data_IF_715378832407
#
_entry.id   IF_715378832407
#
_cell.length_a   1.000
_cell.length_b   1.000
_cell.length_c   1.000
_cell.angle_alpha   90.00
_cell.angle_beta   90.00
_cell.angle_gamma   90.00
#
_symmetry.space_group_name_H-M   'P 1'
#
loop_
_entity.id
_entity.type
_entity.pdbx_description
1 polymer ?
#
# COMPACT_ATOMS: atom_id res chain seq x y z
N UNK A 1 -12.76 -22.80 12.16
CA UNK A 1 -11.61 -22.74 12.36
C UNK A 1 -11.44 -23.44 10.47
N UNK A 2 -12.31 -23.68 9.46
CA UNK A 2 -11.65 -24.77 8.60
C UNK A 2 -11.42 -23.54 7.44
N UNK A 3 -11.60 -22.43 7.39
CA UNK A 3 -11.19 -20.90 6.08
C UNK A 3 -9.55 -21.25 6.02
N UNK A 4 -9.01 -21.94 6.99
CA UNK A 4 -7.48 -21.97 7.22
C UNK A 4 -6.71 -23.09 5.81
N UNK A 5 -7.29 -23.76 6.37
CA UNK A 5 -7.06 -25.51 5.34
C UNK A 5 -7.27 -25.30 4.33
N UNK A 6 -8.37 -24.81 3.68
CA UNK A 6 -8.54 -24.69 1.91
C UNK A 6 -7.68 -23.69 1.69
N UNK A 7 -7.61 -22.31 1.94
CA UNK A 7 -6.25 -21.66 1.60
C UNK A 7 -4.76 -22.26 1.61
N UNK A 8 -4.66 -23.10 2.73
CA UNK A 8 -3.24 -23.46 2.67
C UNK A 8 -3.17 -24.74 1.34
N UNK A 9 -4.32 -25.23 1.61
CA UNK A 9 -4.01 -26.30 0.02
C UNK A 9 -4.19 -25.51 -0.96
N UNK A 10 -4.59 -24.34 -1.44
CA UNK A 10 -4.25 -23.67 -2.56
C UNK A 10 -3.02 -22.86 -2.66
N UNK A 11 -2.40 -22.71 -1.84
CA UNK A 11 -1.31 -21.99 -1.72
C UNK A 11 -0.11 -22.97 -2.15
N UNK A 12 -0.17 -24.23 -1.45
CA UNK A 12 0.79 -25.61 -2.14
C UNK A 12 0.79 -25.98 -3.70
N UNK A 13 -1.32 -25.47 -3.93
CA UNK A 13 -1.65 -26.27 -5.48
C UNK A 13 -1.05 -24.67 -6.26
N UNK A 14 -0.56 -23.56 -5.78
CA UNK A 14 0.26 -22.83 -7.16
C UNK A 14 1.53 -22.67 -7.08
N UNK A 15 2.04 -23.48 -5.93
CA UNK A 15 3.60 -23.59 -5.83
C UNK A 15 4.00 -25.06 -7.09
N UNK A 16 2.81 -25.73 -6.88
CA UNK A 16 2.60 -27.46 -7.57
C UNK A 16 2.87 -26.59 -8.94
N UNK A 17 2.05 -25.43 -9.63
CA UNK A 17 1.72 -24.99 -10.58
C UNK A 17 2.81 -24.22 -11.32
N UNK A 18 3.78 -23.72 -10.26
CA UNK A 18 4.91 -23.03 -10.44
C UNK A 18 4.28 -21.31 -10.89
N UNK A 19 2.88 -21.19 -10.51
CA UNK A 19 2.69 -19.56 -10.37
C UNK A 19 3.24 -19.17 -9.11
N UNK A 20 3.53 -19.58 -7.90
CA UNK A 20 4.55 -18.42 -7.48
C UNK A 20 5.53 -19.60 -6.87
N UNK A 21 6.76 -19.41 -6.29
CA UNK A 21 7.60 -19.95 -5.87
C UNK A 21 7.92 -20.38 -4.34
N UNK A 22 8.71 -21.12 -4.32
CA UNK A 22 8.25 -22.21 -2.94
C UNK A 22 8.90 -21.17 -1.66
N UNK A 23 9.55 -20.01 -2.12
CA UNK A 23 10.04 -18.78 -1.36
C UNK A 23 8.51 -17.91 -1.25
N UNK A 24 8.31 -17.55 -1.86
CA UNK A 24 6.64 -17.03 -1.52
C UNK A 24 5.20 -17.43 -1.10
N UNK A 25 5.47 -19.20 -1.41
CA UNK A 25 4.20 -19.89 -0.97
C UNK A 25 5.08 -19.99 1.03
N UNK A 26 6.01 -20.26 1.02
CA UNK A 26 6.02 -20.25 2.34
C UNK A 26 5.97 -18.97 3.13
N UNK A 27 5.46 -17.49 2.62
CA UNK A 27 6.14 -16.62 3.06
C UNK A 27 4.09 -16.49 3.41
N UNK A 28 3.32 -16.76 1.97
CA UNK A 28 1.83 -16.87 2.52
C UNK A 28 1.40 -17.95 3.01
N UNK A 29 1.90 -19.33 3.57
CA UNK A 29 1.47 -19.99 4.35
C UNK A 29 1.65 -19.85 6.31
N UNK A 30 2.90 -18.30 6.55
CA UNK A 30 3.14 -17.98 7.32
C UNK A 30 2.18 -16.88 7.82
N UNK A 31 1.86 -15.77 6.94
CA UNK A 31 0.66 -14.87 7.24
C UNK A 31 -0.58 -15.46 7.25
N UNK A 32 -1.06 -16.74 6.95
CA UNK A 32 -2.44 -16.82 7.17
C UNK A 32 -1.94 -18.16 8.63
N UNK A 33 -0.93 -18.31 8.97
CA UNK A 33 -1.18 -18.87 10.55
C UNK A 33 -0.80 -17.77 11.44
N UNK A 34 -0.82 -16.55 11.14
CA UNK A 34 -0.29 -15.49 12.24
C UNK A 34 -1.68 -14.44 12.21
N UNK A 35 -2.63 -14.52 11.95
CA UNK A 35 -3.51 -14.06 11.29
C UNK A 35 -3.40 -11.86 11.33
N UNK A 36 -2.17 -11.73 11.03
CA UNK A 36 -1.80 -10.48 10.80
C UNK A 36 -1.34 -10.57 9.13
N UNK A 37 -2.58 -9.48 8.50
CA UNK A 37 -2.13 -8.72 7.16
C UNK A 37 -0.62 -8.22 6.89
N UNK A 38 0.24 -8.61 6.81
CA UNK A 38 0.84 -8.22 5.94
C UNK A 38 0.91 -8.14 4.57
N UNK A 39 0.54 -7.03 4.36
CA UNK A 39 0.25 -6.98 3.19
C UNK A 39 0.78 -6.78 2.10
N UNK A 40 0.48 -7.88 0.90
CA UNK A 40 1.04 -7.77 -0.33
C UNK A 40 -0.57 -8.20 -0.77
N UNK A 41 -1.22 -7.34 -1.28
CA UNK A 41 -2.38 -6.96 -2.32
C UNK A 41 -2.05 -7.19 -3.92
N UNK A 42 -1.57 -8.34 -4.41
CA UNK A 42 -1.54 -8.59 -5.67
C UNK A 42 -2.99 -8.84 -5.56
N UNK A 43 -3.73 -8.00 -5.82
CA UNK A 43 -5.13 -7.64 -6.79
C UNK A 43 -5.23 -6.91 -7.74
N UNK A 44 -4.96 -7.81 -9.04
CA UNK A 44 -4.92 -7.35 -10.25
C UNK A 44 -5.94 -5.77 -9.92
N UNK A 45 -5.91 -4.37 -10.55
CA UNK A 45 -7.50 -3.88 -10.13
C UNK A 45 -8.31 -4.55 -11.69
N UNK A 46 -9.26 -4.41 -10.79
CA UNK A 46 -11.02 -4.14 -12.00
C UNK A 46 -10.76 -2.85 -12.44
N UNK A 47 -10.60 -2.63 -14.02
CA UNK A 47 -11.04 -1.75 -14.33
C UNK A 47 -12.14 -0.94 -14.07
N UNK A 48 -11.91 0.38 -13.16
CA UNK A 48 -13.13 1.08 -12.84
C UNK A 48 -13.53 0.96 -11.58
N UNK A 49 -12.75 -0.08 -10.05
CA UNK A 49 -12.55 0.46 -9.24
C UNK A 49 -12.17 1.36 -8.14
N UNK A 50 -12.98 1.72 -7.36
CA UNK A 50 -12.97 3.44 -6.95
C UNK A 50 -11.13 2.82 -6.10
N UNK A 51 -10.25 3.82 -6.56
CA UNK A 51 -8.93 3.88 -6.25
C UNK A 51 -8.93 4.42 -4.63
N UNK A 52 -7.54 4.15 -3.59
CA UNK A 52 -7.75 5.07 -2.83
C UNK A 52 -6.16 5.07 -2.38
N UNK A 53 -5.84 6.70 -1.92
CA UNK A 53 -4.37 6.71 -1.88
C UNK A 53 -4.81 6.35 -0.23
N UNK A 54 -3.32 5.95 -0.06
CA UNK A 54 -3.53 5.25 2.04
C UNK A 54 -2.13 5.99 2.55
N UNK A 55 -1.82 6.90 2.97
CA UNK A 55 -0.67 7.51 3.85
C UNK A 55 -0.64 7.01 5.36
N UNK A 56 0.06 6.65 5.93
CA UNK A 56 0.59 6.01 6.68
C UNK A 56 1.69 6.72 7.25
N UNK A 57 1.84 7.42 8.80
CA UNK A 57 2.84 7.73 9.37
C UNK A 57 3.21 6.95 10.58
N UNK A 58 4.44 6.77 10.24
CA UNK A 58 4.95 5.86 11.83
C UNK A 58 6.58 6.48 12.48
N UNK A 59 6.01 6.17 13.76
CA UNK A 59 7.54 7.14 14.82
C UNK A 59 8.35 5.76 14.28
N UNK A 60 10.07 6.45 14.02
CA UNK A 60 10.98 5.01 13.88
C UNK A 60 11.07 4.75 15.39
N UNK A 61 11.07 5.49 16.26
CA UNK A 61 11.45 4.95 17.60
C UNK A 61 10.93 3.96 18.22
N UNK A 62 9.45 3.95 17.88
CA UNK A 62 8.49 3.16 19.13
C UNK A 62 7.88 2.48 17.92
N UNK A 63 7.79 2.37 16.88
CA UNK A 63 7.40 1.80 15.75
C UNK A 63 5.28 2.27 15.64
N UNK A 64 4.92 3.05 16.13
CA UNK A 64 3.58 3.66 16.57
C UNK A 64 2.92 4.63 15.15
N UNK A 65 1.97 4.14 14.59
CA UNK A 65 1.57 5.20 14.12
C UNK A 65 0.98 6.38 14.71
N UNK A 66 1.64 7.49 13.89
CA UNK A 66 1.25 8.57 14.35
C UNK A 66 0.00 9.02 13.42
N UNK A 67 -0.29 8.80 12.06
CA UNK A 67 -1.22 9.63 11.56
C UNK A 67 -1.57 8.04 10.48
N UNK A 68 -2.71 8.34 9.99
CA UNK A 68 -3.12 7.23 8.77
C UNK A 68 -4.22 8.14 8.35
N UNK A 69 -4.23 8.15 6.90
CA UNK A 69 -5.28 8.46 5.77
C UNK A 69 -5.55 8.28 4.68
N UNK A 70 -6.84 8.16 4.78
CA UNK A 70 -7.06 7.66 3.37
C UNK A 70 -7.92 7.91 2.36
N UNK A 71 -7.61 8.85 1.24
CA UNK A 71 -7.89 9.75 0.32
C UNK A 71 -8.72 8.79 -0.78
N UNK A 72 -9.72 9.21 -1.54
CA UNK A 72 -10.23 8.92 -2.84
C UNK A 72 -9.72 9.37 -3.74
N UNK A 73 -8.82 8.44 -4.68
CA UNK A 73 -8.14 8.84 -5.69
C UNK A 73 -8.59 10.05 -6.55
N UNK A 74 -10.10 10.25 -6.56
CA UNK A 74 -11.45 11.32 -7.32
C UNK A 74 -10.88 12.56 -6.77
N UNK A 75 -10.23 12.53 -5.33
CA UNK A 75 -10.44 13.80 -4.29
C UNK A 75 -9.19 14.39 -4.27
N UNK A 76 -8.16 13.73 -4.84
CA UNK A 76 -6.46 13.87 -4.64
C UNK A 76 -6.39 15.31 -5.25
N UNK A 77 -6.82 15.87 -6.43
CA UNK A 77 -6.82 16.70 -7.15
C UNK A 77 -7.24 18.01 -6.18
N UNK A 78 -8.99 18.28 -5.50
CA UNK A 78 -9.45 18.51 -4.98
C UNK A 78 -8.78 19.02 -3.26
N UNK A 79 -7.81 17.92 -3.03
CA UNK A 79 -7.05 17.91 -1.74
C UNK A 79 -5.57 18.97 -1.74
N UNK A 80 -5.02 18.27 -3.37
CA UNK A 80 -4.08 19.11 -3.19
C UNK A 80 -4.18 20.98 -3.05
N UNK A 81 -5.58 21.52 -4.00
CA UNK A 81 -5.85 22.61 -3.50
C UNK A 81 -5.44 23.45 -2.35
N UNK A 82 -6.17 22.37 -1.30
CA UNK A 82 -6.46 22.72 -0.22
C UNK A 82 -5.21 22.62 0.76
N UNK A 83 -4.58 21.55 0.04
CA UNK A 83 -3.27 21.71 1.31
C UNK A 83 -1.69 22.21 0.42
N UNK A 84 -2.14 22.88 -0.66
CA UNK A 84 -1.09 23.76 -0.85
C UNK A 84 -1.70 25.50 -0.23
N UNK A 85 -2.87 25.49 0.24
CA UNK A 85 -3.13 26.65 1.59
C UNK A 85 -2.43 26.34 2.58
N UNK A 86 -2.25 25.25 3.48
CA UNK A 86 -1.69 24.90 4.44
C UNK A 86 -0.25 24.65 4.41
N UNK A 87 0.43 24.50 3.49
CA UNK A 87 1.68 23.84 3.39
C UNK A 87 2.07 24.30 1.53
N UNK A 88 2.17 25.97 2.14
CA UNK A 88 3.05 26.49 0.75
C UNK A 88 4.28 25.55 0.35
N UNK A 89 4.79 25.44 0.83
CA UNK A 89 5.96 24.41 0.59
C UNK A 89 5.98 23.16 0.01
N UNK A 90 4.41 22.95 -0.34
CA UNK A 90 4.76 21.68 -1.72
C UNK A 90 3.65 22.36 -2.71
N UNK A 91 3.18 23.36 -2.67
CA UNK A 91 2.99 24.29 -3.83
C UNK A 91 3.96 24.07 -4.79
N UNK A 92 3.65 23.87 -5.66
CA UNK A 92 4.29 23.39 -7.03
C UNK A 92 5.41 22.14 -7.14
N UNK A 93 5.09 21.46 -6.15
CA UNK A 93 5.55 19.81 -6.39
C UNK A 93 5.06 19.49 -7.45
N UNK A 94 5.84 18.97 -8.66
CA UNK A 94 5.48 18.50 -10.05
C UNK A 94 4.77 16.64 -10.19
N UNK A 95 3.56 16.66 -9.25
CA UNK A 95 2.90 15.18 -9.49
C UNK A 95 2.62 14.78 -10.09
N UNK A 96 3.19 15.37 -11.53
CA UNK A 96 2.44 14.60 -12.92
C UNK A 96 2.71 13.29 -13.22
N UNK A 97 4.18 12.75 -12.56
CA UNK A 97 5.19 11.63 -12.63
C UNK A 97 3.67 10.60 -11.78
N UNK A 98 3.39 10.99 -10.63
CA UNK A 98 2.54 10.35 -9.71
C UNK A 98 1.09 10.25 -10.65
N UNK A 99 0.82 11.33 -11.31
CA UNK A 99 -0.25 11.06 -11.86
C UNK A 99 -0.48 10.38 -12.83
N UNK A 100 0.53 10.34 -13.68
CA UNK A 100 0.65 9.33 -14.40
C UNK A 100 1.18 8.01 -14.78
N UNK A 101 1.67 7.65 -13.10
CA UNK A 101 2.00 6.23 -12.69
C UNK A 101 0.66 5.67 -11.94
N UNK A 102 -0.22 6.71 -11.49
CA UNK A 102 -1.50 6.42 -10.99
C UNK A 102 -2.67 5.77 -12.53
N UNK A 103 -2.42 7.14 -13.47
CA UNK A 103 -3.27 6.41 -14.84
C UNK A 103 -3.13 5.11 -15.18
N UNK A 104 -1.38 4.77 -15.23
CA UNK A 104 -0.98 3.42 -15.88
C UNK A 104 -1.40 2.44 -15.02
N UNK A 105 -2.27 2.66 -14.08
CA UNK A 105 -3.03 1.33 -12.94
C UNK A 105 -2.14 0.86 -11.89
N UNK A 106 -0.90 1.45 -11.83
CA UNK A 106 -0.13 1.02 -10.64
C UNK A 106 -0.77 1.26 -9.65
N UNK A 107 -0.85 -0.46 -9.00
CA UNK A 107 -0.85 -0.52 -7.78
C UNK A 107 -0.01 -1.35 -6.86
N UNK A 108 -0.20 -0.94 -5.33
CA UNK A 108 0.68 -1.16 -4.22
C UNK A 108 1.54 0.51 -3.70
N UNK A 109 2.43 -0.10 -2.71
CA UNK A 109 3.52 1.44 -2.54
C UNK A 109 4.01 2.16 -3.46
N UNK A 110 3.77 3.36 -3.17
CA UNK A 110 4.63 4.29 -4.41
C UNK A 110 5.67 5.00 -3.64
N UNK A 111 5.25 5.29 -2.36
CA UNK A 111 6.33 6.37 -1.15
C UNK A 111 6.88 5.52 -0.10
N UNK A 112 8.29 5.66 0.35
CA UNK A 112 8.67 5.02 1.34
C UNK A 112 9.67 5.89 1.90
N UNK A 113 9.61 7.28 2.75
CA UNK A 113 10.65 7.47 3.10
C UNK A 113 10.96 7.58 4.49
N UNK A 114 12.00 7.61 5.03
CA UNK A 114 12.25 7.84 6.69
C UNK A 114 12.94 9.52 6.59
N UNK A 115 12.10 10.22 7.55
CA UNK A 115 12.94 11.23 8.03
C UNK A 115 13.60 11.00 8.90
N UNK A 116 14.74 11.32 9.47
CA UNK A 116 15.65 11.00 10.20
C UNK A 116 15.51 11.99 11.18
N UNK A 117 15.20 13.62 10.73
CA UNK A 117 15.75 14.47 11.27
C UNK A 117 14.43 14.56 12.37
N UNK A 118 12.89 14.15 11.47
CA UNK A 118 11.87 13.97 12.55
C UNK A 118 12.04 12.99 13.46
N UNK A 119 12.75 11.35 12.68
CA UNK A 119 12.32 10.18 13.56
C UNK A 119 10.86 9.78 13.11
N UNK A 120 10.25 10.16 11.95
CA UNK A 120 9.44 9.41 10.67
C UNK A 120 9.73 8.71 9.90
N UNK A 121 8.81 7.84 9.86
CA UNK A 121 8.42 7.10 8.40
C UNK A 121 7.19 7.33 7.67
N UNK A 122 7.47 7.72 6.64
CA UNK A 122 5.94 8.02 5.83
C UNK A 122 5.90 7.11 4.04
N UNK A 123 4.78 6.23 4.67
CA UNK A 123 4.70 5.35 3.79
C UNK A 123 3.33 6.02 2.40
N UNK A 124 3.30 5.47 1.85
CA UNK A 124 2.17 5.87 0.87
C UNK A 124 1.94 4.86 0.01
N UNK A 125 0.36 4.42 -0.31
CA UNK A 125 -0.09 2.93 -0.85
C UNK A 125 -0.79 3.71 -1.81
N UNK A 126 -1.32 2.87 -3.10
CA UNK A 126 -2.60 2.98 -3.67
C UNK A 126 -2.91 1.76 -4.00
N UNK A 127 -4.26 1.83 -3.29
CA UNK A 127 -5.55 0.54 -3.98
C UNK A 127 -6.06 0.88 -4.80
#
# INVERSE_FOLDING_TARGET
MMATTEERMKILKMVEEGKISAQEGAKLLTALSSGQSAGMSSSRPRAGAPRWLRVRVTDVATGRSKASVQIPLSLVDAGMKIGAHFAPEVEGVDMSNVMDALQSGMTGKIIDVMDDEDGEHVEIFIE
#
